data_IF_262740709345
#
_entry.id   IF_262740709345
#
_cell.length_a   1.000
_cell.length_b   1.000
_cell.length_c   1.000
_cell.angle_alpha   90.00
_cell.angle_beta   90.00
_cell.angle_gamma   90.00
#
_symmetry.space_group_name_H-M   'P 1'
#
loop_
_entity.id
_entity.type
_entity.pdbx_description
1 polymer ?
#
# COMPACT_ATOMS: atom_id res chain seq x y z
N UNK A 1 9.97 -4.01 8.44
CA UNK A 1 8.37 -3.81 7.56
C UNK A 1 7.57 -2.23 8.26
N UNK A 2 6.96 -1.89 7.66
CA UNK A 2 6.16 -0.99 8.73
C UNK A 2 4.93 -0.90 7.90
N UNK A 3 3.78 -1.80 8.64
CA UNK A 3 2.33 -2.00 8.30
C UNK A 3 1.94 -0.82 8.48
N UNK A 4 1.17 -0.54 7.21
CA UNK A 4 0.21 0.68 7.83
C UNK A 4 -1.60 0.28 7.59
N UNK A 5 -2.46 0.91 8.31
CA UNK A 5 -3.90 0.83 8.50
C UNK A 5 -4.63 1.51 8.96
N UNK A 6 -5.66 2.29 8.23
CA UNK A 6 -6.82 3.20 9.08
C UNK A 6 -7.25 2.74 9.95
N UNK A 7 -7.68 1.73 10.63
CA UNK A 7 -8.29 0.52 11.82
C UNK A 7 -7.48 0.63 12.69
N UNK A 8 -7.29 1.53 13.75
CA UNK A 8 -6.62 1.64 15.53
C UNK A 8 -6.21 0.18 15.39
N UNK A 9 -7.43 -0.81 15.79
CA UNK A 9 -7.85 -1.94 16.41
C UNK A 9 -6.92 -3.08 15.90
N UNK A 10 -6.81 -2.56 14.36
CA UNK A 10 -5.61 -3.74 13.54
C UNK A 10 -4.20 -3.56 14.00
N UNK A 11 -3.68 -1.85 13.92
CA UNK A 11 -2.75 -1.44 14.13
C UNK A 11 -2.69 -2.63 15.44
N UNK A 12 -3.34 -1.85 16.44
CA UNK A 12 -3.09 -2.22 17.90
C UNK A 12 -2.61 -3.89 18.02
N UNK A 13 -3.64 -5.02 17.73
CA UNK A 13 -3.90 -6.17 17.37
C UNK A 13 -2.14 -6.79 17.00
N UNK A 14 -2.07 -5.85 15.79
CA UNK A 14 -0.48 -6.60 14.99
C UNK A 14 0.78 -6.14 15.86
N UNK A 15 0.69 -5.03 16.20
CA UNK A 15 2.05 -4.64 17.49
C UNK A 15 1.59 -5.41 18.74
N UNK A 16 0.69 -5.99 18.81
CA UNK A 16 0.82 -6.94 19.94
C UNK A 16 1.27 -8.62 19.65
N UNK A 17 1.28 -8.83 18.43
CA UNK A 17 1.84 -10.12 17.72
C UNK A 17 0.56 -10.38 17.57
N UNK A 18 -0.51 -10.13 17.38
CA UNK A 18 -1.64 -10.67 17.42
C UNK A 18 -2.24 -10.67 15.66
N UNK A 19 -2.89 -11.74 15.27
CA UNK A 19 -3.19 -11.62 14.03
C UNK A 19 -5.04 -10.96 13.54
N UNK A 20 -5.15 -10.42 13.07
CA UNK A 20 -6.54 -9.86 12.79
C UNK A 20 -7.18 -10.53 11.22
N UNK A 21 -6.90 -11.83 10.83
CA UNK A 21 -7.15 -12.17 10.10
C UNK A 21 -7.36 -14.20 10.51
N UNK A 22 -8.37 -14.68 9.45
CA UNK A 22 -7.51 -16.15 10.17
C UNK A 22 -7.08 -16.70 9.11
N UNK A 23 -6.05 -16.97 9.24
CA UNK A 23 -4.90 -17.77 8.02
C UNK A 23 -4.03 -19.01 8.93
N UNK A 24 -3.99 -20.24 8.48
CA UNK A 24 -3.41 -21.14 9.26
C UNK A 24 -1.64 -20.51 9.51
N UNK A 25 -0.88 -20.77 10.17
CA UNK A 25 0.25 -20.69 11.00
C UNK A 25 0.65 -19.50 10.75
N UNK A 26 -0.22 -18.77 10.12
CA UNK A 26 -0.06 -16.89 10.46
C UNK A 26 0.33 -15.97 11.74
N UNK A 27 -0.21 -17.05 12.81
CA UNK A 27 -0.38 -16.65 14.17
C UNK A 27 1.21 -16.70 14.84
N UNK A 28 2.08 -17.71 14.69
CA UNK A 28 3.22 -17.73 15.25
C UNK A 28 4.43 -16.83 14.30
N UNK A 29 3.98 -16.52 12.88
CA UNK A 29 4.56 -15.82 12.34
C UNK A 29 4.91 -14.73 12.56
N UNK A 30 3.71 -13.97 12.45
CA UNK A 30 3.37 -12.27 13.49
C UNK A 30 3.63 -12.07 14.50
N UNK A 31 3.38 -13.32 15.46
CA UNK A 31 4.25 -13.16 16.79
C UNK A 31 5.86 -12.85 16.80
N UNK A 32 6.50 -13.74 16.23
CA UNK A 32 7.86 -13.91 16.07
C UNK A 32 8.80 -13.20 15.31
N UNK A 33 8.34 -11.98 14.21
CA UNK A 33 8.80 -10.81 13.17
C UNK A 33 8.48 -9.46 13.96
N UNK A 34 6.89 -9.25 15.02
CA UNK A 34 6.73 -8.44 15.65
C UNK A 34 7.89 -8.32 16.98
N UNK A 35 7.93 -9.60 17.64
CA UNK A 35 9.04 -9.36 18.28
C UNK A 35 10.78 -9.19 18.43
N UNK A 36 10.62 -9.45 17.03
CA UNK A 36 12.05 -9.30 16.70
C UNK A 36 12.44 -7.82 16.12
N UNK A 37 11.43 -7.20 16.04
CA UNK A 37 11.43 -6.16 15.61
C UNK A 37 11.56 -5.40 14.23
N UNK A 38 11.04 -6.95 13.30
CA UNK A 38 10.68 -6.98 12.03
C UNK A 38 9.66 -6.31 11.00
N UNK A 39 8.72 -6.37 12.00
CA UNK A 39 7.39 -5.92 11.46
C UNK A 39 6.80 -4.98 13.03
N UNK A 40 6.20 -3.60 12.47
CA UNK A 40 5.52 -2.65 13.12
C UNK A 40 4.36 -1.59 12.65
N UNK A 41 3.17 -1.88 13.14
CA UNK A 41 1.64 -1.13 12.45
C UNK A 41 1.72 0.01 13.16
N UNK A 42 1.25 0.90 11.71
CA UNK A 42 1.15 2.45 12.01
C UNK A 42 -0.35 2.86 11.57
N UNK A 43 -0.76 3.86 11.95
CA UNK A 43 -2.03 4.17 11.42
C UNK A 43 -1.73 5.30 10.59
N UNK A 44 -0.68 6.19 10.11
CA UNK A 44 0.08 6.83 9.01
C UNK A 44 1.33 6.17 8.10
N UNK A 45 1.58 6.41 7.32
CA UNK A 45 2.54 5.97 6.58
C UNK A 45 3.73 6.64 7.37
N UNK A 46 4.67 5.50 6.99
CA UNK A 46 6.27 6.27 7.25
C UNK A 46 7.31 6.08 6.12
N UNK A 47 8.16 6.87 6.20
CA UNK A 47 9.45 6.86 5.07
C UNK A 47 9.86 5.39 5.16
N UNK A 48 10.18 5.09 3.53
CA UNK A 48 10.36 3.99 3.32
C UNK A 48 11.46 4.21 2.22
N UNK A 49 11.41 3.19 1.28
CA UNK A 49 12.26 3.22 0.11
C UNK A 49 10.99 2.20 -1.05
N UNK A 50 10.76 1.48 -0.58
CA UNK A 50 9.34 0.98 -0.94
C UNK A 50 8.02 0.94 -0.64
N UNK A 51 6.87 1.48 -1.39
CA UNK A 51 5.71 1.17 -1.02
C UNK A 51 4.67 0.27 -1.53
N UNK A 52 3.77 -0.65 -0.73
CA UNK A 52 2.89 -1.23 -1.14
C UNK A 52 1.44 -1.08 -0.95
N UNK A 53 1.01 -1.32 -1.95
CA UNK A 53 -0.65 -0.54 -2.01
C UNK A 53 -1.49 -1.87 -1.98
N UNK A 54 -1.82 -2.26 -0.98
CA UNK A 54 -2.56 -3.54 -0.79
C UNK A 54 -4.23 -3.51 0.38
N UNK A 55 -4.64 -2.53 -0.63
CA UNK A 55 -5.87 -2.07 0.27
C UNK A 55 -7.20 -2.62 -0.71
N UNK A 56 -8.22 -2.68 0.42
CA UNK A 56 -9.18 -3.50 -0.82
C UNK A 56 -9.79 -2.31 -1.71
N UNK A 57 -10.09 -3.07 -3.01
CA UNK A 57 -11.29 -2.78 -3.91
C UNK A 57 -12.64 -3.40 -3.95
N UNK A 58 -13.89 -3.02 -2.90
CA UNK A 58 -15.14 -3.31 -2.84
C UNK A 58 -15.54 -3.19 -4.07
N UNK A 59 -16.77 -3.53 -4.67
CA UNK A 59 -18.00 -3.47 -5.10
C UNK A 59 -18.64 -2.84 -5.67
N UNK A 60 -18.75 -1.67 -6.04
CA UNK A 60 -20.01 -0.41 -6.02
C UNK A 60 -21.30 -1.14 -6.31
N UNK A 61 -22.46 -0.45 -6.07
CA UNK A 61 -23.79 -0.61 -6.19
C UNK A 61 -24.19 -1.01 -7.48
N UNK A 62 -22.99 0.09 -8.40
CA UNK A 62 -22.95 -0.93 -10.16
C UNK A 62 -22.51 -1.58 -10.42
N UNK A 63 -21.68 -2.83 -9.82
CA UNK A 63 -21.09 -3.66 -9.36
C UNK A 63 -20.06 -2.95 -10.47
N UNK A 64 -19.20 -1.90 -10.32
CA UNK A 64 -17.78 -1.69 -10.11
C UNK A 64 -16.95 -1.59 -9.44
N UNK A 65 -15.68 -1.94 -9.37
CA UNK A 65 -14.53 -1.87 -8.32
C UNK A 65 -14.41 -0.38 -8.27
N UNK A 66 -14.36 -0.16 -6.65
CA UNK A 66 -14.11 1.25 -5.68
C UNK A 66 -13.09 1.20 -5.98
N UNK A 67 -12.18 2.26 -6.62
CA UNK A 67 -10.69 2.56 -6.67
C UNK A 67 -10.11 3.62 -5.39
N UNK A 68 -11.47 3.75 -4.66
CA UNK A 68 -11.65 5.01 -4.23
C UNK A 68 -10.19 5.14 -2.90
N UNK A 69 -9.73 3.25 -2.26
CA UNK A 69 -9.25 3.13 -1.06
C UNK A 69 -7.92 3.08 -2.02
N UNK A 70 -7.78 3.05 -2.59
CA UNK A 70 -5.99 2.97 -3.63
C UNK A 70 -5.61 4.68 -4.10
N UNK A 71 -6.65 5.26 -3.70
CA UNK A 71 -6.39 6.69 -4.29
C UNK A 71 -6.26 7.23 -2.99
N UNK A 72 -7.06 6.59 -1.74
CA UNK A 72 -6.73 7.46 -0.75
C UNK A 72 -5.46 6.82 0.06
N UNK A 73 -5.11 5.50 -0.13
CA UNK A 73 -3.80 5.18 -0.04
C UNK A 73 -2.50 6.01 -0.43
N UNK A 74 -2.06 5.88 -1.69
CA UNK A 74 -1.99 6.76 -2.20
C UNK A 74 -1.37 8.32 -2.00
N UNK A 75 -2.81 8.93 -1.80
CA UNK A 75 -2.39 10.24 -0.92
C UNK A 75 -1.93 10.16 0.17
N UNK A 76 -1.81 9.36 1.07
CA UNK A 76 -1.63 8.94 2.22
C UNK A 76 0.11 8.82 2.12
N UNK A 77 0.83 8.21 1.23
CA UNK A 77 2.14 7.56 1.03
C UNK A 77 2.50 9.13 0.30
N UNK A 78 2.29 10.01 -0.67
CA UNK A 78 2.60 11.19 -0.77
C UNK A 78 2.97 12.25 -0.22
N UNK A 79 2.75 12.24 1.20
CA UNK A 79 3.57 13.10 1.87
C UNK A 79 5.07 12.24 2.96
N UNK A 80 5.33 11.01 2.09
CA UNK A 80 6.32 10.56 2.86
C UNK A 80 7.37 10.13 1.74
N UNK A 81 6.86 10.36 0.49
CA UNK A 81 7.76 10.03 -0.52
C UNK A 81 9.11 10.86 -0.71
N UNK A 82 10.34 10.61 -1.62
CA UNK A 82 11.59 10.94 -2.13
C UNK A 82 11.89 10.38 -3.31
N UNK A 83 12.73 10.86 -4.01
CA UNK A 83 13.59 10.84 -4.59
C UNK A 83 14.18 9.11 -5.00
N UNK A 84 14.05 8.45 -5.69
CA UNK A 84 14.11 6.77 -5.68
C UNK A 84 13.25 5.86 -4.96
N UNK A 85 12.50 6.46 -4.48
CA UNK A 85 11.16 5.75 -3.83
C UNK A 85 10.35 4.80 -4.96
N UNK A 86 9.92 3.01 -4.71
CA UNK A 86 9.08 2.81 -5.49
C UNK A 86 7.62 2.51 -4.59
N UNK A 87 6.46 2.89 -5.87
CA UNK A 87 5.39 2.61 -5.36
C UNK A 87 4.74 1.07 -6.20
N UNK A 88 4.44 0.16 -5.55
CA UNK A 88 3.57 -1.11 -6.21
C UNK A 88 1.88 -0.92 -5.93
N UNK A 89 1.23 -0.81 -6.98
CA UNK A 89 -0.02 -1.40 -6.53
C UNK A 89 -0.44 -3.03 -6.77
N UNK A 90 -0.71 -3.24 -5.51
CA UNK A 90 -1.39 -4.71 -5.56
C UNK A 90 -2.52 -5.05 -5.62
N UNK A 91 -3.47 -4.13 -4.96
CA UNK A 91 -4.92 -4.75 -5.28
C UNK A 91 -5.16 -4.68 -6.48
N UNK A 92 -5.95 -5.73 -6.91
CA UNK A 92 -6.94 -6.06 -7.70
C UNK A 92 -7.68 -5.13 -8.23
N UNK A 93 -7.47 -4.55 -9.16
CA UNK A 93 -8.16 -3.00 -9.89
C UNK A 93 -8.31 -2.85 -11.38
N UNK A 94 -9.26 -2.29 -12.24
CA UNK A 94 -9.39 -2.14 -13.04
C UNK A 94 -8.23 -1.74 -14.02
N UNK A 95 -8.12 -1.88 -15.26
CA UNK A 95 -6.99 -1.93 -16.23
C UNK A 95 -7.05 0.13 -15.99
N UNK A 96 -5.71 0.79 -16.06
CA UNK A 96 -5.61 1.78 -16.08
C UNK A 96 -5.32 2.49 -14.42
N UNK A 97 -5.93 1.58 -13.12
CA UNK A 97 -5.74 2.16 -12.06
C UNK A 97 -4.53 2.81 -11.69
N UNK A 98 -3.38 1.99 -11.98
CA UNK A 98 -2.00 2.84 -12.13
C UNK A 98 -2.00 3.88 -12.31
N UNK A 99 -2.34 4.30 -13.79
CA UNK A 99 -2.01 5.13 -14.33
C UNK A 99 -3.04 6.77 -13.57
N UNK A 100 -3.96 6.55 -12.94
CA UNK A 100 -5.03 7.51 -12.33
C UNK A 100 -4.18 7.57 -10.99
N UNK A 101 -3.42 6.52 -10.29
CA UNK A 101 -2.79 6.72 -8.88
C UNK A 101 -1.43 7.71 -9.43
N UNK A 102 -0.91 6.98 -10.63
CA UNK A 102 0.79 7.86 -10.77
C UNK A 102 0.34 9.66 -10.84
N UNK A 103 -0.85 9.49 -11.90
CA UNK A 103 -1.33 11.33 -12.19
C UNK A 103 -1.58 11.76 -10.70
N UNK A 104 -2.08 11.34 -10.19
CA UNK A 104 -2.57 11.48 -8.66
C UNK A 104 -1.22 12.25 -7.81
N UNK A 105 -0.07 11.35 -7.69
CA UNK A 105 0.48 11.09 -7.20
C UNK A 105 2.02 12.44 -7.73
N UNK A 106 1.79 12.53 -8.83
CA UNK A 106 2.44 13.88 -9.71
C UNK A 106 1.73 15.14 -9.39
N UNK A 107 0.39 15.15 -9.21
CA UNK A 107 -0.43 16.61 -8.94
C UNK A 107 -0.04 17.09 -7.37
N UNK A 108 -0.35 15.72 -6.48
CA UNK A 108 0.18 16.06 -4.83
C UNK A 108 1.97 16.57 -4.61
N UNK A 109 2.90 16.02 -5.16
CA UNK A 109 4.08 16.32 -5.56
C UNK A 109 4.81 16.90 -6.63
N UNK A 110 4.70 17.81 -6.88
CA UNK A 110 5.14 18.56 -8.49
C UNK A 110 6.45 18.80 -8.44
N UNK A 111 7.33 19.03 -7.07
CA UNK A 111 8.81 18.44 -6.49
C UNK A 111 9.14 17.27 -7.54
N UNK A 112 8.98 16.04 -7.61
CA UNK A 112 8.70 14.84 -8.06
C UNK A 112 8.69 14.52 -9.29
N UNK A 113 9.49 14.31 -10.11
CA UNK A 113 9.30 13.45 -11.38
C UNK A 113 8.65 12.08 -11.68
N UNK A 114 7.40 11.96 -12.06
CA UNK A 114 6.92 10.60 -12.35
C UNK A 114 7.06 10.09 -13.47
N UNK A 115 6.99 8.44 -13.69
CA UNK A 115 7.46 8.25 -15.11
C UNK A 115 5.53 8.04 -16.17
N UNK A 116 4.76 8.52 -15.91
CA UNK A 116 3.87 9.12 -16.94
C UNK A 116 4.29 10.48 -17.75
N UNK A 117 4.91 10.99 -17.68
CA UNK A 117 5.39 12.16 -18.19
C UNK A 117 7.09 12.40 -18.32
N UNK A 118 7.57 11.29 -17.16
CA UNK A 118 9.41 11.61 -17.24
C UNK A 118 9.79 10.41 -18.03
N UNK A 119 9.03 9.50 -18.25
CA UNK A 119 9.54 7.86 -18.57
C UNK A 119 10.83 7.52 -17.73
N UNK A 120 11.87 7.28 -17.91
CA UNK A 120 13.12 6.81 -17.50
C UNK A 120 13.72 8.04 -16.35
N UNK A 121 13.55 9.17 -16.66
CA UNK A 121 14.15 9.82 -15.86
C UNK A 121 13.01 10.38 -14.83
N UNK A 122 12.35 9.44 -14.30
CA UNK A 122 11.58 9.92 -13.42
C UNK A 122 12.23 9.83 -11.58
N UNK A 123 12.00 10.08 -10.88
CA UNK A 123 12.46 10.30 -9.17
C UNK A 123 11.98 9.43 -8.94
N UNK A 124 10.57 9.17 -9.03
CA UNK A 124 9.69 7.64 -8.16
C UNK A 124 9.62 6.61 -9.55
N UNK A 125 9.44 5.69 -8.90
CA UNK A 125 9.15 4.31 -9.47
C UNK A 125 7.60 3.54 -9.29
N UNK A 126 7.12 3.73 -10.47
CA UNK A 126 5.91 2.89 -10.17
C UNK A 126 5.70 1.58 -10.77
N UNK A 127 4.85 0.80 -10.20
CA UNK A 127 4.61 -0.95 -10.94
C UNK A 127 3.28 -0.94 -10.64
N UNK A 128 2.35 -2.53 -11.07
CA UNK A 128 1.90 -2.93 -10.68
C UNK A 128 2.02 -4.48 -10.46
N UNK A 129 1.83 -5.09 -9.57
CA UNK A 129 2.47 -6.51 -9.00
C UNK A 129 1.10 -7.02 -8.44
N UNK A 130 0.12 -7.58 -9.56
CA UNK A 130 -0.91 -7.98 -8.80
C UNK A 130 -0.92 -9.30 -8.02
N UNK A 131 -1.50 -9.40 -6.93
CA UNK A 131 -0.90 -10.15 -5.53
C UNK A 131 -2.59 -11.06 -6.05
N UNK A 132 -2.59 -12.62 -5.56
CA UNK A 132 -3.26 -13.81 -5.17
C UNK A 132 -3.15 -14.74 -4.79
N UNK A 133 -3.67 -14.40 -3.33
CA UNK A 133 -3.44 -15.77 -2.13
C UNK A 133 -4.99 -16.21 -2.44
N UNK A 134 -4.38 -17.50 -2.39
CA UNK A 134 -5.45 -18.47 -2.05
C UNK A 134 -5.60 -18.43 -0.42
N UNK A 135 -7.13 -18.55 -0.29
CA UNK A 135 -7.13 -18.01 1.75
C UNK A 135 -7.35 -19.82 2.09
N UNK A 136 -6.31 -19.97 3.34
CA UNK A 136 -6.30 -21.19 3.82
C UNK A 136 -5.45 -21.98 3.36
#
# INVERSE_FOLDING_TARGET
>A
VSGVDVNEAVVEKVNRGEIHIVEPVLDGLIQKVVANGKLRAFSTPQPADAFIIAVPTPMTEDHKPDVSYVLAAARSVASVLKRGDLVVLESTSPVGTTRIMTALLAELRPDLKFPLVHGEEADVLVAYSPERVLPG
#
